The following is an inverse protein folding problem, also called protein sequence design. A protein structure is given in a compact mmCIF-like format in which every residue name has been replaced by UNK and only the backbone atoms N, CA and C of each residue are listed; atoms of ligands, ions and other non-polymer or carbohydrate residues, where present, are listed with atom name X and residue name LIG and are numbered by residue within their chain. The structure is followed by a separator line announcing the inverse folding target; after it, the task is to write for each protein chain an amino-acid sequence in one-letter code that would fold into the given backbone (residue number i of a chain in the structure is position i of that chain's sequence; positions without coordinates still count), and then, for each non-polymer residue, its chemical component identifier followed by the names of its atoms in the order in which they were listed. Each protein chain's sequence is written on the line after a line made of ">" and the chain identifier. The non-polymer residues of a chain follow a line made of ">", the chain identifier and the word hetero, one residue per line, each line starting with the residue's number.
data_IF_765287361036
#
_entry.id   IF_765287361036
#
_cell.length_a   1.000
_cell.length_b   1.000
_cell.length_c   1.000
_cell.angle_alpha   90.00
_cell.angle_beta   90.00
_cell.angle_gamma   90.00
#
_symmetry.space_group_name_H-M   'P 1'
#
loop_
_entity.id
_entity.type
_entity.pdbx_description
1 polymer ?
#
# COMPACT_ATOMS: atom_id res chain seq x y z
N UNK A 1 2.46 -33.54 -10.89
CA UNK A 1 3.14 -32.63 -9.64
C UNK A 1 1.95 -31.75 -9.56
N UNK A 2 0.89 -31.40 -7.95
CA UNK A 2 0.41 -30.79 -7.83
C UNK A 2 0.55 -29.19 -7.96
N UNK A 3 1.22 -28.40 -8.88
CA UNK A 3 1.82 -26.68 -8.96
C UNK A 3 0.29 -26.30 -7.76
N UNK A 4 1.01 -26.20 -6.54
CA UNK A 4 0.38 -24.88 -5.62
C UNK A 4 0.27 -23.97 -5.80
N UNK A 5 -1.15 -23.21 -6.04
CA UNK A 5 -1.43 -21.64 -6.05
C UNK A 5 -0.26 -21.22 -6.20
N UNK A 6 0.54 -19.92 -7.56
CA UNK A 6 1.51 -19.25 -6.88
C UNK A 6 1.30 -18.28 -5.41
N UNK A 7 1.73 -18.27 -4.82
CA UNK A 7 2.10 -17.65 -2.85
C UNK A 7 3.35 -16.59 -2.88
N UNK A 8 2.62 -15.35 -2.65
CA UNK A 8 3.79 -14.54 -2.25
C UNK A 8 3.67 -13.93 -1.00
N UNK A 9 4.70 -13.68 -0.29
CA UNK A 9 4.76 -12.71 1.29
C UNK A 9 4.75 -11.63 1.10
N UNK A 10 3.76 -10.82 1.43
CA UNK A 10 3.60 -9.35 1.33
C UNK A 10 3.47 -8.59 2.83
N UNK A 11 4.78 -7.84 2.53
CA UNK A 11 4.80 -7.25 3.77
C UNK A 11 4.15 -5.40 3.72
N UNK A 12 3.31 -5.55 4.83
CA UNK A 12 2.33 -4.46 4.96
C UNK A 12 2.77 -3.64 5.96
N UNK A 13 3.49 -2.59 5.87
CA UNK A 13 4.12 -1.45 6.87
C UNK A 13 3.61 0.18 6.97
N UNK A 14 3.80 0.64 7.79
CA UNK A 14 3.83 2.14 7.64
C UNK A 14 3.02 2.18 9.51
N UNK A 15 3.14 3.77 9.90
CA UNK A 15 2.73 4.09 10.98
C UNK A 15 1.47 3.54 11.45
N UNK A 16 1.30 3.68 12.55
CA UNK A 16 -0.26 3.17 13.66
C UNK A 16 -1.08 4.05 12.98
N UNK A 17 -2.72 3.62 12.89
CA UNK A 17 -3.86 4.60 11.90
C UNK A 17 -3.99 4.93 10.92
N UNK A 18 -2.93 4.46 9.68
CA UNK A 18 -2.45 4.75 8.86
C UNK A 18 -3.68 3.86 7.77
N UNK A 19 -4.26 3.01 8.40
CA UNK A 19 -5.33 1.90 7.73
C UNK A 19 -4.81 0.93 6.94
N UNK A 20 -3.92 0.14 7.65
CA UNK A 20 -3.61 -1.13 6.87
C UNK A 20 -4.20 -2.06 7.24
N UNK A 21 -4.55 -2.55 8.32
CA UNK A 21 -5.32 -3.51 8.94
C UNK A 21 -7.31 -3.36 7.94
N UNK A 22 -7.70 -1.98 8.17
CA UNK A 22 -8.68 -1.67 7.43
C UNK A 22 -8.58 -2.17 5.82
N UNK A 23 -7.26 -1.40 5.42
CA UNK A 23 -7.21 -2.12 3.84
C UNK A 23 -7.47 -3.55 3.58
N UNK A 24 -6.21 -4.37 4.49
CA UNK A 24 -6.47 -6.01 4.44
C UNK A 24 -7.66 -6.56 4.80
N UNK A 25 -8.11 -5.88 5.70
CA UNK A 25 -10.06 -6.62 6.40
C UNK A 25 -10.80 -6.14 5.03
N UNK A 26 -10.96 -5.31 4.68
CA UNK A 26 -11.48 -4.87 3.23
C UNK A 26 -11.43 -5.81 1.90
N UNK A 27 -10.00 -6.14 2.02
CA UNK A 27 -9.91 -7.59 0.61
C UNK A 27 -10.27 -8.41 0.96
N UNK A 28 -10.34 -9.05 2.62
CA UNK A 28 -10.73 -10.43 2.96
C UNK A 28 -12.79 -10.98 2.55
N UNK A 29 -13.03 -9.70 3.65
CA UNK A 29 -14.46 -10.13 3.85
C UNK A 29 -14.87 -8.62 3.41
N UNK A 30 -14.57 -7.87 2.87
CA UNK A 30 -15.52 -6.64 2.01
C UNK A 30 -15.72 -5.58 2.89
N UNK A 31 -15.80 -5.98 3.77
CA UNK A 31 -16.50 -5.17 5.46
C UNK A 31 -15.39 -3.81 5.40
N UNK A 32 -16.18 -2.55 5.40
CA UNK A 32 -15.21 -1.74 6.44
C UNK A 32 -15.17 -1.75 8.25
N UNK A 33 -13.85 -1.95 8.46
CA UNK A 33 -13.85 -1.64 10.28
C UNK A 33 -13.36 -0.89 10.75
N UNK A 34 -14.51 -0.08 11.48
CA UNK A 34 -14.98 1.55 11.81
C UNK A 34 -13.98 1.86 13.20
N UNK A 35 -13.83 0.98 13.78
CA UNK A 35 -13.19 1.42 15.42
C UNK A 35 -11.75 0.42 15.06
N UNK A 36 -10.68 1.20 15.28
CA UNK A 36 -9.36 1.59 15.42
C UNK A 36 -8.85 0.74 16.68
N UNK A 37 -8.40 -0.68 15.95
CA UNK A 37 -7.69 -1.63 16.80
C UNK A 37 -6.27 -2.40 16.72
N UNK A 38 -5.72 -1.31 17.50
CA UNK A 38 -4.01 -1.76 17.28
C UNK A 38 -4.00 -3.03 16.94
N UNK A 39 -2.85 -3.31 15.70
CA UNK A 39 -2.92 -4.58 15.33
C UNK A 39 -1.26 -4.77 16.72
N UNK A 40 -1.10 -6.05 16.95
CA UNK A 40 -0.25 -6.61 18.07
C UNK A 40 1.08 -7.23 17.09
N UNK A 41 1.67 -7.30 17.10
CA UNK A 41 2.55 -7.57 16.90
C UNK A 41 2.68 -7.93 15.03
N UNK A 42 2.33 -8.90 14.11
CA UNK A 42 1.65 -8.82 13.02
C UNK A 42 0.27 -10.35 12.86
N UNK A 43 -0.21 -9.49 11.96
CA UNK A 43 -1.49 -10.79 11.46
C UNK A 43 -1.22 -11.27 10.27
N UNK A 44 -1.64 -12.21 9.82
CA UNK A 44 -1.33 -12.91 8.35
C UNK A 44 -2.61 -13.01 7.85
N UNK A 45 -2.90 -12.59 6.41
CA UNK A 45 -4.19 -12.78 5.79
C UNK A 45 -4.00 -13.37 4.58
N UNK A 46 -4.78 -14.45 4.09
CA UNK A 46 -4.06 -15.23 2.73
C UNK A 46 -5.28 -13.97 2.09
N UNK A 47 -4.67 -13.37 0.83
CA UNK A 47 -5.36 -12.75 0.34
C UNK A 47 -5.38 -12.98 -1.33
N UNK A 48 -6.44 -14.10 -1.82
CA UNK A 48 -6.55 -14.62 -3.09
C UNK A 48 -7.08 -13.61 -4.28
N UNK A 49 -6.15 -13.62 -5.37
CA UNK A 49 -6.60 -12.66 -6.72
C UNK A 49 -6.77 -13.26 -7.97
N UNK A 50 -8.03 -13.42 -8.42
CA UNK A 50 -7.99 -14.44 -9.70
C UNK A 50 -7.54 -13.21 -10.87
N UNK A 51 -6.63 -14.06 -11.96
CA UNK A 51 -5.86 -13.35 -12.85
C UNK A 51 -6.42 -13.82 -14.45
N UNK A 52 -5.77 -13.34 -15.32
CA UNK A 52 -6.10 -14.21 -16.62
C UNK A 52 -5.02 -15.38 -16.81
N UNK A 53 -4.33 -15.24 -15.69
CA UNK A 53 -2.99 -16.07 -15.91
C UNK A 53 -3.06 -17.04 -14.38
N UNK A 54 -4.79 -17.50 -14.06
CA UNK A 54 -4.78 -17.89 -12.86
C UNK A 54 -4.86 -17.36 -11.63
N UNK A 55 -5.14 -18.22 -10.03
CA UNK A 55 -5.16 -17.61 -9.39
C UNK A 55 -3.86 -17.15 -8.90
N UNK A 56 -3.91 -16.30 -8.22
CA UNK A 56 -2.78 -15.76 -7.23
C UNK A 56 -2.64 -15.41 -6.16
N UNK A 57 -2.29 -15.83 -4.85
CA UNK A 57 -2.03 -15.33 -3.58
C UNK A 57 -1.29 -14.49 -2.75
N UNK A 58 -1.82 -13.48 -1.69
CA UNK A 58 -0.98 -12.77 -1.51
C UNK A 58 -0.78 -13.03 0.36
N UNK A 59 0.03 -14.03 0.65
CA UNK A 59 0.13 -14.03 2.33
C UNK A 59 0.20 -12.47 2.55
N UNK A 60 -0.55 -11.75 3.19
CA UNK A 60 -0.35 -10.20 3.63
C UNK A 60 0.29 -10.10 5.13
N UNK A 61 1.08 -9.89 5.33
CA UNK A 61 1.61 -9.74 7.14
C UNK A 61 1.24 -8.26 7.12
N UNK A 62 0.29 -8.44 7.83
CA UNK A 62 -0.49 -6.91 8.43
C UNK A 62 0.81 -6.33 9.58
N UNK A 63 1.49 -5.38 9.98
CA UNK A 63 2.31 -5.26 10.88
C UNK A 63 1.61 -3.84 11.51
N UNK A 64 2.15 -3.82 12.94
CA UNK A 64 2.00 -3.32 14.22
C UNK A 64 2.71 -1.94 13.83
N UNK A 65 2.25 -0.75 13.57
CA UNK A 65 2.38 0.28 13.02
C UNK A 65 3.35 1.11 14.26
N UNK A 66 3.07 0.60 15.56
CA UNK A 66 3.25 1.56 16.72
C UNK A 66 4.94 1.29 17.26
N UNK A 67 5.44 2.15 17.46
CA UNK A 67 6.66 2.15 17.87
C UNK A 67 7.18 1.38 18.75
N UNK A 68 6.65 1.08 20.04
CA UNK A 68 6.65 0.60 21.02
C UNK A 68 7.13 -0.99 20.94
N UNK A 69 6.38 -1.67 19.38
CA UNK A 69 6.82 -3.09 19.56
C UNK A 69 8.15 -3.28 18.83
N UNK A 70 9.20 -1.92 18.19
CA UNK A 70 10.36 -1.96 17.19
C UNK A 70 11.30 -3.36 17.21
N UNK A 71 11.30 -4.35 18.61
CA UNK A 71 12.58 -5.33 18.53
C UNK A 71 12.39 -6.28 17.61
N UNK A 72 10.70 -6.73 17.38
CA UNK A 72 10.92 -7.85 16.82
C UNK A 72 10.54 -7.44 15.00
N UNK A 73 10.49 -6.45 14.85
CA UNK A 73 10.03 -5.60 13.00
C UNK A 73 10.47 -7.04 11.69
N UNK A 74 12.06 -7.22 12.19
CA UNK A 74 12.89 -7.27 11.16
C UNK A 74 12.92 -9.07 10.85
N UNK A 75 12.39 -9.79 12.21
CA UNK A 75 12.10 -11.03 11.82
C UNK A 75 10.69 -11.37 10.89
N UNK A 76 9.63 -9.97 10.72
CA UNK A 76 8.64 -10.51 9.89
C UNK A 76 8.97 -9.64 8.77
N UNK A 77 9.98 -9.39 8.60
CA UNK A 77 10.54 -9.31 7.15
C UNK A 77 11.24 -10.15 6.18
N UNK A 78 11.90 -11.08 6.76
CA UNK A 78 12.24 -12.09 6.43
C UNK A 78 11.63 -12.98 5.35
N UNK A 79 12.46 -13.26 4.48
CA UNK A 79 11.75 -13.72 3.27
C UNK A 79 10.51 -12.91 2.63
N UNK A 80 10.60 -11.61 2.72
CA UNK A 80 9.46 -11.09 2.10
C UNK A 80 9.54 -11.10 0.31
N UNK A 81 8.19 -10.96 -0.39
CA UNK A 81 8.78 -10.49 -1.69
C UNK A 81 8.15 -9.64 -2.20
N UNK A 82 7.40 -9.23 -1.56
CA UNK A 82 6.75 -7.92 -2.01
C UNK A 82 6.77 -6.56 -1.01
N UNK A 83 6.14 -5.56 -1.01
CA UNK A 83 5.90 -4.72 0.08
C UNK A 83 5.08 -3.40 -0.29
N UNK A 84 3.94 -3.12 0.35
CA UNK A 84 3.52 -2.39 0.93
C UNK A 84 3.63 -1.20 1.95
N UNK A 85 4.10 0.41 1.42
CA UNK A 85 4.53 1.03 2.71
C UNK A 85 3.10 1.77 2.42
N UNK A 86 2.50 1.96 3.57
CA UNK A 86 1.19 3.14 3.70
C UNK A 86 1.81 3.98 4.53
N UNK A 87 1.28 5.12 3.78
CA UNK A 87 0.86 6.62 5.01
C UNK A 87 -0.73 7.05 5.31
N UNK A 88 -0.77 8.25 5.59
CA UNK A 88 -2.03 8.64 5.66
C UNK A 88 -2.39 10.14 5.27
N UNK A 89 -2.77 10.39 4.22
CA UNK A 89 -2.79 11.87 3.49
C UNK A 89 -3.26 12.90 4.52
N UNK A 90 -3.78 12.55 5.38
CA UNK A 90 -4.34 14.05 6.58
C UNK A 90 -3.03 13.98 7.15
N UNK A 91 -2.28 13.32 7.74
CA UNK A 91 -1.27 12.97 8.48
C UNK A 91 0.35 13.50 8.17
N UNK A 92 0.20 14.62 8.17
CA UNK A 92 2.39 14.55 7.70
C UNK A 92 3.27 13.85 8.06
N UNK A 93 3.25 13.39 9.65
CA UNK A 93 4.31 12.54 10.34
C UNK A 93 4.67 11.54 9.57
N UNK A 94 2.80 10.99 9.06
CA UNK A 94 2.73 9.47 8.47
C UNK A 94 3.85 9.48 7.21
N UNK A 95 3.96 10.56 6.52
CA UNK A 95 4.62 10.53 5.39
C UNK A 95 5.89 10.83 5.60
N UNK A 96 6.68 11.56 6.59
CA UNK A 96 7.26 11.88 6.88
C UNK A 96 8.76 10.44 7.64
N UNK A 97 7.56 9.73 8.13
CA UNK A 97 8.20 8.34 8.47
C UNK A 97 8.41 7.08 7.35
N UNK A 98 7.90 7.36 6.33
CA UNK A 98 8.14 6.46 4.98
C UNK A 98 9.63 6.23 4.70
N UNK A 99 10.25 6.84 4.94
CA UNK A 99 11.83 6.90 4.73
C UNK A 99 12.41 5.63 5.36
N UNK A 100 11.98 5.64 7.03
CA UNK A 100 12.24 5.14 8.00
C UNK A 100 11.64 3.38 7.54
N UNK A 101 10.69 3.53 7.60
CA UNK A 101 9.86 2.51 7.28
C UNK A 101 10.38 1.54 5.85
N UNK A 102 11.02 2.29 4.72
CA UNK A 102 11.76 1.64 3.73
C UNK A 102 13.10 1.28 4.06
N UNK A 103 13.68 1.84 4.45
CA UNK A 103 15.32 1.74 5.26
C UNK A 103 15.18 0.20 6.22
N UNK A 104 14.27 0.22 7.29
CA UNK A 104 13.89 -1.10 7.55
C UNK A 104 13.58 -2.18 7.25
N UNK A 105 12.77 -1.97 5.60
CA UNK A 105 12.36 -3.23 5.15
C UNK A 105 13.56 -3.83 4.21
N UNK A 106 14.32 -2.74 3.48
CA UNK A 106 15.14 -2.92 2.25
C UNK A 106 16.36 -3.57 2.61
N UNK A 107 16.71 -3.04 4.58
CA UNK A 107 17.57 -3.31 4.85
C UNK A 107 17.69 -5.27 5.70
N UNK A 108 16.38 -6.04 5.25
CA UNK A 108 16.04 -7.55 4.93
C UNK A 108 15.93 -7.85 4.09
N UNK A 109 15.02 -7.10 3.03
CA UNK A 109 14.58 -7.69 1.95
C UNK A 109 15.19 -6.33 0.55
N UNK A 110 16.27 -7.11 -0.03
CA UNK A 110 16.91 -6.59 -0.88
C UNK A 110 15.93 -6.71 -2.13
N UNK A 111 16.43 -5.49 -3.46
CA UNK A 111 15.53 -5.76 -4.36
C UNK A 111 13.88 -6.04 -4.69
N UNK A 112 12.88 -6.09 -3.67
CA UNK A 112 11.61 -6.80 -3.62
C UNK A 112 11.07 -5.59 -4.82
N UNK A 113 9.92 -5.92 -5.14
CA UNK A 113 9.03 -4.57 -5.38
C UNK A 113 8.31 -4.25 -4.66
N UNK A 114 8.39 -2.84 -4.06
CA UNK A 114 7.13 -1.90 -3.21
C UNK A 114 6.31 -1.29 -3.96
N UNK A 115 5.04 -0.79 -3.42
CA UNK A 115 4.27 -0.27 -3.60
C UNK A 115 4.36 0.83 -2.36
N UNK A 116 3.92 2.21 -2.60
CA UNK A 116 3.94 3.54 -1.75
C UNK A 116 2.16 3.81 -1.76
N UNK A 117 1.89 4.15 -0.70
CA UNK A 117 0.66 3.81 -0.67
C UNK A 117 -0.05 5.19 0.14
N UNK A 118 -0.74 6.81 -0.29
CA UNK A 118 -1.49 7.49 0.15
C UNK A 118 -2.86 7.29 0.62
N UNK A 119 -3.03 6.79 2.06
CA UNK A 119 -4.47 6.17 2.21
C UNK A 119 -5.41 7.69 2.99
N UNK A 120 -6.61 7.48 2.92
CA UNK A 120 -7.56 8.29 3.34
C UNK A 120 -8.00 9.58 2.67
N UNK A 121 -7.85 9.39 1.20
CA UNK A 121 -7.38 10.41 0.19
C UNK A 121 -9.63 10.72 -0.04
N UNK A 122 -10.73 10.33 0.59
CA UNK A 122 -12.11 10.34 0.54
C UNK A 122 -11.75 11.69 1.60
N UNK A 123 -11.05 11.89 2.25
CA UNK A 123 -10.48 13.15 3.25
C UNK A 123 -10.55 14.63 2.74
N UNK A 124 -11.36 15.42 2.48
CA UNK A 124 -10.85 16.60 1.62
C UNK A 124 -9.97 17.31 2.46
N UNK A 125 -9.55 17.49 3.66
CA UNK A 125 -9.12 18.14 4.64
C UNK A 125 -7.05 17.40 4.26
N UNK A 126 -6.99 17.11 2.73
CA UNK A 126 -5.44 16.39 2.87
C UNK A 126 -4.85 17.49 3.24
N UNK A 127 -3.31 16.71 3.79
CA UNK A 127 -2.71 17.34 4.33
C UNK A 127 -1.08 17.27 3.83
N UNK A 128 -1.07 16.44 3.33
CA UNK A 128 0.15 15.71 1.97
C UNK A 128 -0.63 15.54 0.88
N UNK A 129 0.39 16.49 0.31
CA UNK A 129 -0.23 16.91 -1.44
C UNK A 129 0.39 16.41 -2.10
N UNK A 130 -0.02 15.95 -3.66
CA UNK A 130 1.10 15.78 -4.95
C UNK A 130 2.08 15.40 -4.77
N UNK A 131 2.57 17.20 -4.89
CA UNK A 131 3.76 17.60 -5.03
C UNK A 131 4.68 17.30 -4.09
N UNK A 132 4.19 16.92 -2.80
CA UNK A 132 5.19 16.80 -1.47
C UNK A 132 5.72 15.40 -1.95
N UNK A 133 4.63 14.39 -2.08
CA UNK A 133 4.90 13.12 -2.43
C UNK A 133 6.03 12.69 -3.64
N UNK A 134 7.35 13.04 -3.41
CA UNK A 134 8.34 12.55 -3.68
C UNK A 134 9.28 11.42 -4.10
N UNK A 135 9.23 10.57 -2.66
CA UNK A 135 9.84 9.59 -2.22
C UNK A 135 9.92 8.34 -3.10
N UNK A 136 8.76 8.34 -3.77
CA UNK A 136 8.48 7.07 -4.67
C UNK A 136 9.59 6.95 -5.36
N UNK A 137 9.79 8.75 -5.98
CA UNK A 137 10.41 8.89 -7.12
C UNK A 137 12.25 8.20 -7.00
N UNK A 138 12.52 9.40 -5.76
CA UNK A 138 13.85 8.98 -5.02
C UNK A 138 14.26 7.77 -5.06
N UNK A 139 13.33 6.63 -4.86
CA UNK A 139 13.49 4.97 -4.46
C UNK A 139 12.93 4.20 -6.04
N UNK A 140 12.41 4.70 -6.86
CA UNK A 140 11.82 3.84 -8.04
C UNK A 140 10.94 3.10 -7.20
N UNK A 141 10.14 3.64 -6.73
CA UNK A 141 8.99 2.53 -6.13
C UNK A 141 7.46 3.38 -6.87
N UNK A 142 6.08 2.45 -6.98
CA UNK A 142 5.29 2.48 -7.95
C UNK A 142 4.47 3.38 -6.25
N UNK A 143 3.88 4.61 -6.91
CA UNK A 143 2.79 4.84 -6.07
C UNK A 143 1.23 5.15 -6.62
N UNK A 144 0.50 5.27 -5.51
CA UNK A 144 -0.82 4.83 -6.03
C UNK A 144 -1.48 5.95 -4.42
N UNK A 145 -2.47 7.11 -5.05
CA UNK A 145 -3.61 7.33 -4.08
C UNK A 145 -4.35 5.98 -3.57
N UNK A 146 -4.90 6.12 -2.61
CA UNK A 146 -5.77 4.64 -2.34
C UNK A 146 -7.16 5.61 -0.90
N UNK A 147 -8.53 4.96 -0.93
CA UNK A 147 -9.17 5.03 -0.22
C UNK A 147 -9.20 3.73 0.17
N UNK A 148 -9.27 3.05 1.71
CA UNK A 148 -10.06 1.82 1.67
C UNK A 148 -11.50 2.28 2.49
N UNK A 149 -12.03 3.29 2.47
CA UNK A 149 -13.48 3.82 2.64
C UNK A 149 -14.17 3.69 1.76
N UNK A 150 -13.85 4.30 0.65
CA UNK A 150 -14.46 4.72 -0.85
C UNK A 150 -14.25 2.87 -1.97
N UNK A 151 -13.33 2.61 -1.35
CA UNK A 151 -12.95 1.51 -2.22
C UNK A 151 -11.68 2.22 -3.56
N UNK A 152 -11.75 3.08 -3.45
CA UNK A 152 -10.98 4.28 -4.20
C UNK A 152 -9.47 3.47 -4.70
N UNK A 153 -8.81 3.03 -5.37
CA UNK A 153 -7.66 2.28 -6.58
C UNK A 153 -7.42 1.18 -5.54
N UNK A 154 -8.06 0.83 -4.78
CA UNK A 154 -7.93 -0.89 -3.81
C UNK A 154 -7.16 -1.90 -4.46
N UNK A 155 -7.18 -1.83 -5.58
CA UNK A 155 -6.58 -3.00 -6.68
C UNK A 155 -5.39 -2.89 -6.79
N UNK A 156 -5.16 -1.67 -7.02
CA UNK A 156 -4.06 -1.22 -7.93
C UNK A 156 -2.24 -1.61 -7.17
N UNK A 157 -2.32 -1.60 -6.14
CA UNK A 157 -1.23 -2.12 -5.40
C UNK A 157 -0.98 -3.28 -5.56
N UNK A 158 -1.73 -4.73 -5.83
CA UNK A 158 -1.51 -5.65 -5.48
C UNK A 158 -1.62 -6.06 -7.13
N UNK A 159 -2.10 -5.54 -7.98
CA UNK A 159 -2.28 -5.54 -9.89
C UNK A 159 -1.17 -5.59 -9.82
N UNK A 160 -0.37 -4.45 -9.84
CA UNK A 160 0.69 -3.72 -10.04
C UNK A 160 2.28 -4.74 -9.45
N UNK A 161 2.14 -5.07 -8.22
CA UNK A 161 2.90 -6.11 -7.68
C UNK A 161 3.01 -7.66 -7.93
N UNK A 162 1.84 -8.10 -8.61
CA UNK A 162 1.64 -9.25 -9.42
C UNK A 162 2.16 -8.97 -10.67
N UNK A 163 2.09 -7.93 -11.52
CA UNK A 163 2.90 -7.92 -12.50
C UNK A 163 4.43 -8.12 -12.71
N UNK A 164 4.53 -7.20 -11.50
CA UNK A 164 6.36 -7.35 -11.20
C UNK A 164 6.63 -8.76 -10.67
N UNK A 165 5.72 -9.55 -9.95
CA UNK A 165 6.26 -10.87 -9.43
C UNK A 165 6.41 -11.74 -10.50
N UNK A 166 5.64 -12.02 -11.27
CA UNK A 166 5.08 -12.74 -12.00
C UNK A 166 5.84 -12.25 -13.25
N UNK A 167 6.38 -11.07 -13.81
CA UNK A 167 6.79 -10.70 -15.16
C UNK A 167 6.16 -10.94 -16.39
N UNK A 168 4.60 -10.50 -16.13
CA UNK A 168 3.71 -10.34 -17.12
C UNK A 168 3.03 -8.62 -16.66
N UNK A 169 3.24 -8.26 -17.78
CA UNK A 169 2.99 -6.56 -17.38
C UNK A 169 1.59 -6.73 -17.98
N UNK A 170 0.83 -7.55 -19.08
CA UNK A 170 -0.44 -7.85 -19.10
C UNK A 170 -1.04 -8.74 -18.54
N UNK A 171 -0.52 -9.06 -17.01
CA UNK A 171 -1.48 -9.46 -16.28
C UNK A 171 -2.68 -8.66 -15.53
N UNK A 172 -3.73 -9.17 -15.37
CA UNK A 172 -5.28 -8.57 -15.25
C UNK A 172 -6.17 -9.83 -13.97
N UNK A 173 -6.69 -8.26 -13.41
CA UNK A 173 -7.48 -9.40 -12.67
C UNK A 173 -8.67 -9.27 -13.76
N UNK A 174 -9.26 -10.78 -13.29
CA UNK A 174 -10.44 -11.11 -14.43
C UNK A 174 -11.65 -11.55 -13.80
N UNK A 175 -11.45 -11.20 -11.75
CA UNK A 175 -12.71 -10.87 -11.26
C UNK A 175 -12.97 -9.48 -10.19
N UNK A 176 -14.11 -8.85 -10.25
CA UNK A 176 -14.16 -8.18 -9.12
C UNK A 176 -13.77 -8.21 -7.79
N UNK A 177 -12.62 -8.09 -6.91
CA UNK A 177 -13.13 -8.30 -5.75
C UNK A 177 -14.25 -8.45 -4.67
N UNK A 178 -14.87 -9.11 -3.90
CA UNK A 178 -16.32 -9.08 -2.97
C UNK A 178 -16.17 -8.00 -2.54
N UNK A 179 -16.54 -6.64 -2.66
CA UNK A 179 -16.26 -5.37 -1.68
C UNK A 179 -17.63 -5.65 -1.33
N UNK A 180 -17.85 -5.12 0.01
CA UNK A 180 -18.84 -4.45 0.52
C UNK A 180 -19.07 -3.32 -0.20
N UNK A 181 -20.10 -2.53 -0.50
CA UNK A 181 -20.48 -1.07 -0.99
C UNK A 181 -19.80 0.04 0.01
N UNK A 182 -19.39 0.84 -0.82
CA UNK A 182 -18.29 2.38 -0.48
C UNK A 182 -19.11 2.68 0.55
N UNK A 183 -18.42 2.71 2.18
CA UNK A 183 -19.37 3.83 2.97
C UNK A 183 -19.19 5.25 2.58
N UNK A 184 -18.13 5.90 1.42
CA UNK A 184 -18.52 6.94 1.34
C UNK A 184 -17.83 6.96 -0.40
N UNK A 185 -18.77 7.50 -1.10
CA UNK A 185 -18.47 7.99 -2.41
C UNK A 185 -17.26 9.33 -2.42
N UNK A 186 -16.64 9.13 -3.78
CA UNK A 186 -15.75 10.30 -4.01
C UNK A 186 -16.10 11.30 -4.60
N UNK A 187 -16.59 12.62 -4.52
CA UNK A 187 -16.72 13.49 -5.30
C UNK A 187 -16.26 13.28 -6.98
N UNK A 188 -16.53 12.83 -8.09
CA UNK A 188 -16.34 12.93 -9.22
C UNK A 188 -15.18 13.84 -9.83
N UNK A 189 -15.63 15.47 -8.83
CA UNK A 189 -14.75 16.24 -9.91
C UNK A 189 -13.56 16.60 -8.98
N UNK A 190 -13.79 16.05 -7.07
CA UNK A 190 -11.98 16.24 -6.75
C UNK A 190 -11.72 14.86 -6.62
N UNK A 191 -12.21 13.19 -7.34
CA UNK A 191 -11.38 13.00 -8.06
C UNK A 191 -10.46 13.16 -9.02
N UNK A 192 -11.35 13.78 -10.12
CA UNK A 192 -10.70 14.33 -11.25
C UNK A 192 -9.29 15.28 -10.68
N UNK A 193 -9.57 15.79 -9.82
CA UNK A 193 -8.25 17.08 -9.00
C UNK A 193 -7.50 16.48 -8.67
N UNK A 194 -7.63 15.12 -8.02
CA UNK A 194 -6.49 14.65 -7.94
C UNK A 194 -5.76 13.80 -8.40
N UNK A 195 -6.45 13.12 -9.54
CA UNK A 195 -5.68 12.62 -10.81
C UNK A 195 -4.51 13.24 -11.33
N UNK A 196 -5.24 14.67 -11.92
CA UNK A 196 -4.81 15.60 -12.39
C UNK A 196 -3.54 16.40 -11.68
N UNK A 197 -3.74 16.68 -10.00
CA UNK A 197 -2.81 16.50 -9.57
C UNK A 197 -1.68 16.03 -9.55
N UNK A 198 -1.68 14.71 -9.40
CA UNK A 198 -1.25 13.64 -9.23
C UNK A 198 0.11 13.62 -10.58
N UNK A 199 -0.70 14.09 -11.58
CA UNK A 199 0.25 13.84 -12.97
C UNK A 199 0.63 14.79 -13.18
N UNK A 200 0.22 16.06 -12.70
CA UNK A 200 1.45 17.18 -12.47
C UNK A 200 2.47 17.48 -12.09
N UNK A 201 2.39 16.61 -11.18
CA UNK A 201 2.89 16.53 -9.74
C UNK A 201 4.36 15.34 -10.33
N UNK A 202 3.84 14.51 -11.49
CA UNK A 202 5.18 13.42 -12.09
C UNK A 202 5.63 14.14 -13.12
N UNK A 203 5.32 15.48 -13.25
CA UNK A 203 6.29 16.19 -14.48
C UNK A 203 7.56 16.94 -13.97
N UNK A 204 7.03 17.31 -12.66
CA UNK A 204 7.59 18.25 -11.88
C UNK A 204 9.22 17.63 -11.75
N UNK A 205 10.62 18.60 -12.16
CA UNK A 205 11.38 18.32 -11.44
C UNK A 205 11.83 17.61 -10.26
N UNK A 206 12.57 16.62 -9.77
CA UNK A 206 12.66 16.11 -8.04
C UNK A 206 13.64 17.65 -7.56
N UNK A 207 12.80 17.92 -6.09
CA UNK A 207 13.81 19.07 -5.98
C UNK A 207 15.29 18.52 -5.74
N UNK A 208 16.84 19.28 -6.08
CA UNK A 208 17.79 19.16 -5.62
C UNK A 208 17.94 18.17 -4.05
N UNK A 209 18.70 17.23 -4.04
CA UNK A 209 18.91 16.81 -2.68
C UNK A 209 19.38 18.12 -1.65
N UNK A 210 18.82 18.49 -1.08
CA UNK A 210 18.64 18.64 0.37
C UNK A 210 19.74 17.93 1.03
N UNK A 211 20.87 18.02 1.20
CA UNK A 211 22.21 17.16 2.06
C UNK A 211 21.81 17.79 3.59
N UNK A 212 20.34 17.04 3.71
CA UNK A 212 20.39 17.24 4.99
C UNK A 212 18.87 16.31 5.72
N UNK A 213 19.43 14.69 5.91
CA UNK A 213 18.39 13.62 7.13
C UNK A 213 19.11 12.49 6.77
#
# INVERSE_FOLDING_TARGET
>A
MATGEPTFKLILVGDGGTGKTTFVKRHLTGEFEKKYVATLGVEVHPLRFHTNRGPIVFNCWDTAGQEKFGGLRDGYYIQGQAAIIMFDVTSRVTYKNVPNWHRDLVRVCENIPIVLCGNKVDIKDRKVKAKQIVFHRKKNLQYYDISAKSNYNFEKPFLWLARKLVGDPNLTFVEAPALAPAEVEIDPAYKAQMEQELQAAAQVALPEEDDDM
#
